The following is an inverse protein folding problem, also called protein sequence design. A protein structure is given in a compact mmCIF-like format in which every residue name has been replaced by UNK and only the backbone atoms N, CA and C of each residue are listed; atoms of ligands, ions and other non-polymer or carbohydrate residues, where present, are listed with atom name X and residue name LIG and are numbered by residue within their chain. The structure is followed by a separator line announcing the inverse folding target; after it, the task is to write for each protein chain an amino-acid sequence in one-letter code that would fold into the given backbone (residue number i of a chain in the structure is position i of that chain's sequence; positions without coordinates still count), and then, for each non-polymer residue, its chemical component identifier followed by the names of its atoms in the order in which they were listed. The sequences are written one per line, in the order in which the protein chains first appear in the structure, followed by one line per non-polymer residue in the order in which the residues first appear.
data_IF_076612769136
#
_entry.id   IF_076612769136
#
_cell.length_a   1.000
_cell.length_b   1.000
_cell.length_c   1.000
_cell.angle_alpha   90.00
_cell.angle_beta   90.00
_cell.angle_gamma   90.00
#
_symmetry.space_group_name_H-M   'P 1'
#
loop_
_entity.id
_entity.type
_entity.pdbx_description
1 polymer ?
#
# COMPACT_ATOMS: atom_id res chain seq x y z
N UNK A 1 -4.29 7.27 3.59
CA UNK A 1 -4.66 7.14 4.93
C UNK A 1 -5.21 5.39 5.40
N UNK A 2 -5.75 4.91 6.63
CA UNK A 2 -5.35 3.47 7.25
C UNK A 2 -6.68 3.28 6.33
N UNK A 3 -6.44 1.81 6.57
CA UNK A 3 -7.76 1.18 6.62
C UNK A 3 -8.89 1.26 7.63
N UNK A 4 -10.56 1.97 7.71
CA UNK A 4 -11.01 1.65 8.56
C UNK A 4 -11.38 0.39 9.42
N UNK A 5 -11.21 0.76 10.88
CA UNK A 5 -11.61 -0.47 11.74
C UNK A 5 -12.94 -1.00 11.36
N UNK A 6 -13.69 -0.90 11.10
CA UNK A 6 -14.95 -1.31 10.66
C UNK A 6 -15.88 -0.95 9.58
N UNK A 7 -16.19 -1.64 8.56
CA UNK A 7 -17.32 -1.65 7.75
C UNK A 7 -18.28 -0.38 8.11
N UNK A 8 -18.59 0.69 6.93
CA UNK A 8 -19.43 1.87 7.16
C UNK A 8 -20.87 0.85 7.11
N UNK A 9 -21.12 0.29 7.01
CA UNK A 9 -22.79 -0.81 6.38
C UNK A 9 -23.10 -1.58 7.13
N UNK A 10 -21.79 -2.23 7.70
CA UNK A 10 -22.27 -3.85 7.93
C UNK A 10 -21.92 -3.56 9.80
N UNK A 11 -21.00 -2.99 10.37
CA UNK A 11 -20.09 -2.34 11.71
C UNK A 11 -18.90 -4.00 11.77
N UNK A 12 -19.72 -4.64 11.38
CA UNK A 12 -18.05 -5.84 11.38
C UNK A 12 -16.68 -5.07 11.27
N UNK A 13 -15.58 -6.00 11.95
CA UNK A 13 -14.61 -5.63 12.36
C UNK A 13 -13.94 -5.63 10.45
N UNK A 14 -13.30 -4.74 9.82
CA UNK A 14 -12.77 -4.69 8.31
C UNK A 14 -11.24 -4.61 7.99
N UNK A 15 -10.19 -3.78 9.61
CA UNK A 15 -9.05 -3.67 9.59
C UNK A 15 -8.14 -4.79 10.12
N UNK A 16 -8.75 -5.77 10.43
CA UNK A 16 -7.79 -6.54 10.66
C UNK A 16 -6.74 -7.52 9.61
N UNK A 17 -7.87 -7.24 8.53
CA UNK A 17 -7.37 -8.23 6.94
C UNK A 17 -6.46 -7.38 6.16
N UNK A 18 -5.94 -6.25 6.46
CA UNK A 18 -5.40 -4.91 5.92
C UNK A 18 -4.19 -5.70 5.14
N UNK A 19 -3.44 -6.34 6.58
CA UNK A 19 -2.26 -6.73 6.00
C UNK A 19 -2.10 -8.41 5.15
N UNK A 20 -3.04 -9.31 5.37
CA UNK A 20 -3.50 -10.32 4.36
C UNK A 20 -3.84 -9.76 3.50
N UNK A 21 -4.32 -9.08 2.77
CA UNK A 21 -4.86 -8.96 1.59
C UNK A 21 -4.04 -8.49 0.45
N UNK A 22 -3.03 -8.45 0.49
CA UNK A 22 -1.70 -8.22 -0.37
C UNK A 22 -0.91 -9.62 -0.79
N UNK A 23 -1.16 -10.15 0.36
CA UNK A 23 -0.46 -11.41 0.13
C UNK A 23 -1.62 -12.28 -0.61
N UNK A 24 -2.89 -12.15 -0.50
CA UNK A 24 -3.65 -13.67 -1.47
C UNK A 24 -3.78 -12.63 -2.58
N UNK A 25 -3.36 -11.60 -3.17
CA UNK A 25 -3.53 -11.05 -4.46
C UNK A 25 -2.78 -11.43 -5.32
N UNK A 26 -1.12 -12.23 -4.75
CA UNK A 26 -0.08 -12.32 -5.88
C UNK A 26 -0.60 -14.38 -6.31
N UNK A 27 -1.41 -14.98 -5.56
CA UNK A 27 -1.92 -16.37 -6.44
C UNK A 27 -3.28 -16.12 -6.66
N UNK A 28 -4.36 -15.74 -6.67
CA UNK A 28 -5.91 -15.37 -6.37
C UNK A 28 -6.30 -14.29 -7.01
N UNK A 29 -7.17 -14.46 -7.88
CA UNK A 29 -8.15 -13.00 -8.97
C UNK A 29 -8.75 -12.52 -7.13
N UNK A 30 -9.01 -11.07 -7.79
CA UNK A 30 -9.09 -10.23 -6.27
C UNK A 30 -10.90 -10.62 -5.91
N UNK A 31 -11.61 -11.44 -6.32
CA UNK A 31 -12.95 -11.81 -5.99
C UNK A 31 -12.16 -13.08 -5.25
N UNK A 32 -11.55 -13.73 -4.91
CA UNK A 32 -11.35 -15.06 -4.99
C UNK A 32 -10.12 -15.00 -3.56
N UNK A 33 -9.07 -13.94 -3.90
CA UNK A 33 -8.79 -13.53 -2.44
C UNK A 33 -9.55 -12.82 -1.40
N UNK A 34 -10.88 -12.47 -1.83
CA UNK A 34 -11.82 -11.89 -0.43
C UNK A 34 -12.77 -13.24 -0.35
N UNK A 35 -12.84 -14.10 -1.08
CA UNK A 35 -13.78 -15.09 -0.88
C UNK A 35 -12.93 -16.08 0.15
N UNK A 36 -11.33 -16.57 0.05
CA UNK A 36 -10.53 -16.98 0.86
C UNK A 36 -10.23 -16.46 2.01
N UNK A 37 -10.39 -14.86 2.28
CA UNK A 37 -10.72 -14.21 3.48
C UNK A 37 -11.92 -14.42 4.57
N UNK A 38 -12.90 -14.90 3.80
CA UNK A 38 -14.27 -15.08 4.43
C UNK A 38 -15.51 -13.90 4.28
N UNK A 39 -14.82 -13.07 3.37
CA UNK A 39 -15.91 -12.00 2.90
C UNK A 39 -16.82 -12.07 1.60
N UNK A 40 -17.94 -12.57 2.03
CA UNK A 40 -19.07 -13.34 1.35
C UNK A 40 -19.76 -12.08 1.09
N UNK A 41 -19.47 -10.91 1.07
CA UNK A 41 -20.79 -9.63 1.23
C UNK A 41 -19.89 -7.89 0.75
N UNK A 42 -20.30 -7.63 -0.40
CA UNK A 42 -19.53 -6.40 -0.86
C UNK A 42 -19.95 -5.47 0.15
N UNK A 43 -20.21 -5.26 0.72
CA UNK A 43 -19.81 -3.98 1.75
C UNK A 43 -18.59 -3.82 2.65
N UNK A 44 -18.33 -5.33 2.76
CA UNK A 44 -16.96 -5.59 3.62
C UNK A 44 -15.33 -5.42 2.51
N UNK A 45 -15.50 -6.24 1.35
CA UNK A 45 -15.16 -6.11 -0.03
C UNK A 45 -14.52 -4.92 -0.34
N UNK A 46 -15.72 -3.51 -0.74
CA UNK A 46 -15.62 -2.72 -1.01
C UNK A 46 -14.18 -1.94 0.01
N UNK A 47 -14.46 -2.13 1.15
CA UNK A 47 -13.75 -1.18 2.10
C UNK A 47 -12.04 -1.72 1.86
N UNK A 48 -11.89 -3.30 1.43
CA UNK A 48 -10.57 -3.50 0.79
C UNK A 48 -10.04 -2.85 -0.67
N UNK A 49 -11.27 -3.06 -1.30
CA UNK A 49 -10.93 -2.29 -2.73
C UNK A 49 -10.04 -1.47 -3.22
N UNK A 50 -11.34 -0.22 -2.30
CA UNK A 50 -11.54 0.81 -2.67
C UNK A 50 -9.93 1.34 -2.17
N UNK A 51 -9.51 0.67 -1.21
CA UNK A 51 -8.71 0.98 -0.12
C UNK A 51 -6.98 1.94 -1.00
N UNK A 52 -6.96 3.24 -0.43
CA UNK A 52 -5.78 3.45 -0.78
C UNK A 52 -4.86 3.67 0.53
N UNK A 53 -3.69 3.07 0.49
CA UNK A 53 -2.71 3.46 1.35
C UNK A 53 -1.85 4.44 0.99
N UNK A 54 -1.90 5.83 1.47
CA UNK A 54 -1.15 6.93 1.23
C UNK A 54 -0.59 7.27 2.59
N UNK A 55 -0.26 6.61 3.33
CA UNK A 55 0.28 6.76 4.63
C UNK A 55 2.03 6.95 4.69
N UNK A 56 2.61 5.39 3.80
CA UNK A 56 4.01 5.60 3.42
C UNK A 56 4.22 6.76 2.58
N UNK A 57 3.39 7.53 1.76
CA UNK A 57 3.43 8.33 0.84
C UNK A 57 4.13 9.53 1.77
N UNK A 58 2.89 10.14 2.50
CA UNK A 58 2.66 11.17 3.70
C UNK A 58 3.91 11.04 4.83
N UNK A 59 4.29 10.25 4.79
CA UNK A 59 5.29 10.10 5.98
C UNK A 59 6.56 10.32 5.51
N UNK A 60 6.80 9.97 4.35
CA UNK A 60 8.27 11.07 3.16
C UNK A 60 8.32 12.53 3.60
N UNK A 61 7.17 13.18 3.35
CA UNK A 61 7.12 14.55 3.77
C UNK A 61 6.78 15.00 5.19
N UNK A 62 6.61 14.15 6.25
CA UNK A 62 6.70 14.67 7.44
C UNK A 62 7.97 15.44 7.76
N UNK A 63 7.18 16.89 8.52
CA UNK A 63 8.73 17.28 9.20
C UNK A 63 9.36 16.78 10.04
N UNK A 64 10.43 15.90 9.48
CA UNK A 64 11.58 15.47 10.45
C UNK A 64 12.45 16.50 11.40
N UNK A 65 12.12 15.97 12.91
CA UNK A 65 13.00 17.03 13.33
C UNK A 65 14.61 16.42 13.32
N UNK A 66 15.19 17.04 13.20
CA UNK A 66 16.46 17.09 13.00
C UNK A 66 17.34 15.87 13.68
N UNK A 67 17.12 15.44 14.76
CA UNK A 67 17.36 14.03 15.15
C UNK A 67 16.88 12.51 14.51
N UNK A 68 15.91 12.53 13.65
CA UNK A 68 15.57 11.60 13.16
C UNK A 68 16.33 11.14 11.96
N UNK A 69 17.17 11.50 11.07
CA UNK A 69 17.99 11.39 10.32
C UNK A 69 18.60 10.32 10.25
N UNK A 70 19.64 10.58 11.59
CA UNK A 70 20.25 9.01 11.58
C UNK A 70 19.57 7.94 12.17
N UNK A 71 18.60 8.04 12.52
CA UNK A 71 18.25 6.60 12.92
C UNK A 71 17.47 5.87 11.58
N UNK A 72 17.04 6.38 9.98
CA UNK A 72 16.36 6.09 9.29
C UNK A 72 17.39 5.86 8.48
N UNK A 73 18.54 6.20 8.39
CA UNK A 73 19.66 6.02 7.05
C UNK A 73 20.03 4.33 7.94
N UNK A 74 20.19 4.47 9.52
CA UNK A 74 20.48 3.31 10.00
C UNK A 74 19.97 2.30 9.88
N UNK A 75 18.59 1.90 10.08
CA UNK A 75 17.79 1.31 9.38
C UNK A 75 17.39 0.65 7.74
N UNK A 76 17.71 1.77 7.28
CA UNK A 76 17.95 1.40 5.41
C UNK A 76 19.15 0.61 5.34
N UNK A 77 20.19 0.94 5.96
CA UNK A 77 21.07 -0.28 5.58
C UNK A 77 21.24 -1.38 5.91
N UNK A 78 20.21 -1.97 7.10
CA UNK A 78 20.00 -2.76 8.03
C UNK A 78 18.78 -4.00 7.29
N UNK A 79 17.90 -2.89 6.25
CA UNK A 79 16.38 -3.52 5.28
C UNK A 79 16.54 -3.75 4.26
N UNK A 80 17.60 -3.51 3.64
CA UNK A 80 18.53 -4.06 2.18
C UNK A 80 18.30 -5.05 1.79
N UNK A 81 17.03 -6.52 2.30
CA UNK A 81 16.22 -7.45 1.69
C UNK A 81 15.21 -7.56 1.97
N UNK A 82 14.62 -7.09 0.92
CA UNK A 82 13.33 -7.38 0.60
C UNK A 82 12.66 -6.97 -0.51
N UNK A 83 12.99 -7.27 -1.84
CA UNK A 83 12.57 -6.67 -3.39
C UNK A 83 10.86 -7.59 -3.26
N UNK A 84 9.70 -6.75 -3.32
CA UNK A 84 8.85 -7.29 -3.91
C UNK A 84 8.58 -6.10 -5.35
N UNK A 85 8.88 -6.60 -6.25
CA UNK A 85 8.32 -5.60 -7.23
C UNK A 85 6.86 -5.73 -7.38
N UNK A 86 5.86 -4.74 -6.68
CA UNK A 86 4.99 -4.32 -7.53
C UNK A 86 4.44 -3.32 -8.35
N UNK A 87 4.75 -3.21 -9.34
CA UNK A 87 4.59 -1.82 -10.90
C UNK A 87 3.42 -1.05 -9.82
N UNK A 88 3.96 0.19 -9.18
CA UNK A 88 3.97 1.32 -8.65
C UNK A 88 5.25 2.40 -9.73
N UNK A 89 5.46 1.83 -11.13
CA UNK A 89 6.50 2.85 -11.81
C UNK A 89 6.01 4.08 -11.66
N UNK A 90 6.39 5.23 -11.03
CA UNK A 90 6.78 6.18 -11.59
C UNK A 90 5.44 7.44 -10.97
N UNK A 91 4.82 7.54 -9.65
CA UNK A 91 4.64 9.13 -9.27
C UNK A 91 5.77 9.66 -8.79
N UNK A 92 7.18 9.31 -8.37
CA UNK A 92 8.06 10.20 -8.19
C UNK A 92 8.18 10.97 -9.24
N UNK A 93 8.62 10.17 -10.63
CA UNK A 93 8.91 10.46 -11.97
C UNK A 93 7.78 11.96 -12.35
N UNK A 94 6.18 11.53 -11.90
CA UNK A 94 5.48 13.00 -12.13
C UNK A 94 5.96 13.68 -11.67
N UNK A 95 6.35 13.85 -10.33
CA UNK A 95 6.73 15.42 -9.17
C UNK A 95 8.02 15.69 -9.80
N UNK A 96 9.05 14.99 -10.37
CA UNK A 96 10.61 15.50 -10.64
C UNK A 96 10.26 16.10 -11.88
N UNK A 97 9.39 16.04 -12.97
CA UNK A 97 9.35 17.49 -14.40
C UNK A 97 10.64 16.55 -15.09
N UNK A 98 10.85 15.39 -15.12
CA UNK A 98 11.59 14.65 -16.46
C UNK A 98 10.80 13.58 -17.33
N UNK A 99 10.38 13.98 -18.29
CA UNK A 99 9.81 13.44 -19.38
C UNK A 99 11.18 13.42 -20.11
N UNK A 100 12.22 12.43 -19.93
CA UNK A 100 12.76 11.95 -20.84
C UNK A 100 12.27 10.82 -21.90
N UNK A 101 12.44 11.58 -23.24
CA UNK A 101 12.17 10.93 -24.26
C UNK A 101 13.11 9.79 -25.16
N UNK A 102 12.66 8.65 -24.39
CA UNK A 102 13.18 7.49 -25.43
C UNK A 102 12.68 6.12 -24.93
N UNK A 103 12.06 4.99 -25.87
CA UNK A 103 12.23 5.18 -27.35
C UNK A 103 11.60 4.32 -28.28
N UNK A 104 11.36 4.35 -29.58
CA UNK A 104 10.88 3.79 -30.63
C UNK A 104 10.08 2.46 -30.50
N UNK A 105 8.86 3.48 -31.07
CA UNK A 105 8.60 2.98 -32.55
C UNK A 105 7.89 4.27 -33.37
#
# INVERSE_FOLDING_TARGET
MTIPTCCFTCGKIAGNKREAYPGCCRPYTEGAALDAMGRKYYCRGGMLLAHADLIEFLNMYAPKNKASKYMKQKLLDLLGEINCPTDYKDFSTIVSGQVEKSEKM
#
